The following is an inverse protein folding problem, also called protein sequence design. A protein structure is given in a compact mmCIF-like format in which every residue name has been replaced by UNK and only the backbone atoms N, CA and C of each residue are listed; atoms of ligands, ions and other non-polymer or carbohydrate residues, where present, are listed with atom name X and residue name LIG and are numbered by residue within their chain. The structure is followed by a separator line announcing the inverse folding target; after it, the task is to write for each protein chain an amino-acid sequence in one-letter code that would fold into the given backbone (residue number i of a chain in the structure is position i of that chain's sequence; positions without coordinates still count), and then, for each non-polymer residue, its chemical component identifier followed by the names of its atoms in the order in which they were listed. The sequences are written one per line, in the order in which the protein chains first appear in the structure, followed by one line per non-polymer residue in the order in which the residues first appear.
data_IF_800974063021
#
_entry.id   IF_800974063021
#
_cell.length_a   1.000
_cell.length_b   1.000
_cell.length_c   1.000
_cell.angle_alpha   90.00
_cell.angle_beta   90.00
_cell.angle_gamma   90.00
#
_symmetry.space_group_name_H-M   'P 1'
#
loop_
_entity.id
_entity.type
_entity.pdbx_description
1 polymer ?
#
# COMPACT_ATOMS: atom_id res chain seq x y z
N UNK A 1 17.17 -17.33 5.09
CA UNK A 1 16.55 -16.00 5.08
C UNK A 1 17.27 -14.91 4.96
N UNK A 2 17.59 -14.38 3.68
CA UNK A 2 17.88 -13.39 3.50
C UNK A 2 17.14 -12.17 4.34
N UNK A 3 18.08 -10.77 4.58
CA UNK A 3 17.45 -9.85 5.39
C UNK A 3 16.30 -9.05 5.17
N UNK A 4 16.62 -9.19 3.47
CA UNK A 4 15.10 -8.94 2.54
C UNK A 4 13.96 -9.33 2.80
N UNK A 5 13.21 -10.73 3.29
CA UNK A 5 12.41 -11.06 3.58
C UNK A 5 11.59 -10.83 4.86
N UNK A 6 12.33 -10.42 5.86
CA UNK A 6 11.82 -9.82 7.22
C UNK A 6 10.90 -8.82 7.07
N UNK A 7 11.40 -7.85 6.43
CA UNK A 7 10.87 -6.57 5.82
C UNK A 7 9.89 -6.52 5.03
N UNK A 8 9.30 -7.71 4.10
CA UNK A 8 8.73 -7.96 3.30
C UNK A 8 7.51 -9.08 4.09
N UNK A 9 7.93 -9.62 4.85
CA UNK A 9 6.62 -10.10 5.85
C UNK A 9 5.88 -8.87 6.68
N UNK A 10 7.17 -8.10 7.08
CA UNK A 10 6.26 -6.89 8.12
C UNK A 10 5.36 -6.22 7.32
N UNK A 11 5.81 -5.88 6.06
CA UNK A 11 5.32 -5.22 4.95
C UNK A 11 3.92 -5.82 5.04
N UNK A 12 3.78 -7.56 4.81
CA UNK A 12 2.46 -8.28 4.73
C UNK A 12 1.87 -7.94 6.17
N UNK A 13 2.48 -8.06 6.95
CA UNK A 13 1.43 -8.26 7.90
C UNK A 13 1.02 -6.19 8.43
N UNK A 14 1.61 -5.60 7.97
CA UNK A 14 1.17 -4.41 8.08
C UNK A 14 -0.15 -4.09 7.13
N UNK A 15 0.25 -4.58 5.66
CA UNK A 15 -0.87 -4.16 4.98
C UNK A 15 -1.78 -4.88 4.89
N UNK A 16 -1.74 -6.77 5.75
CA UNK A 16 -3.17 -7.30 6.18
C UNK A 16 -3.68 -6.46 6.86
N UNK A 17 -3.36 -5.55 7.79
CA UNK A 17 -4.04 -5.08 9.44
C UNK A 17 -4.74 -3.62 8.61
N UNK A 18 -3.93 -3.34 7.31
CA UNK A 18 -4.52 -2.05 6.87
C UNK A 18 -5.90 -2.84 5.61
N UNK A 19 -5.86 -3.70 5.17
CA UNK A 19 -6.96 -3.93 4.27
C UNK A 19 -7.81 -4.68 4.87
N UNK A 20 -7.76 -5.16 6.56
CA UNK A 20 -8.79 -5.88 7.35
C UNK A 20 -9.22 -4.73 8.11
N UNK A 21 -8.93 -3.18 8.08
CA UNK A 21 -9.71 -2.28 8.84
C UNK A 21 -10.47 -1.70 7.96
N UNK A 22 -9.44 -1.34 6.65
CA UNK A 22 -10.20 -0.84 5.69
C UNK A 22 -11.55 -1.12 4.71
N UNK A 23 -11.62 -2.64 4.85
CA UNK A 23 -13.03 -3.39 4.57
C UNK A 23 -14.24 -3.24 5.81
N UNK A 24 -13.57 -2.94 6.98
CA UNK A 24 -14.52 -3.16 8.50
C UNK A 24 -15.02 -1.66 8.86
N UNK A 25 -14.10 -0.83 8.75
CA UNK A 25 -14.46 0.60 9.35
C UNK A 25 -14.82 1.59 8.86
N UNK A 26 -14.54 1.54 6.87
CA UNK A 26 -14.47 3.13 6.43
C UNK A 26 -13.93 4.52 6.77
N UNK A 27 -13.53 4.47 8.36
CA UNK A 27 -12.80 5.60 8.84
C UNK A 27 -11.61 4.78 9.18
N UNK A 28 -10.36 5.50 8.90
CA UNK A 28 -8.81 4.64 9.15
C UNK A 28 -8.75 5.44 10.26
N UNK A 29 -8.27 4.77 11.51
CA UNK A 29 -7.61 4.98 12.87
C UNK A 29 -6.31 5.00 12.80
N UNK A 30 -5.79 6.17 11.58
CA UNK A 30 -4.80 6.05 11.32
C UNK A 30 -3.58 6.25 12.31
N UNK A 31 -3.53 6.79 13.07
CA UNK A 31 -3.04 6.46 14.35
C UNK A 31 -2.19 4.80 14.74
N UNK A 32 -3.34 4.27 15.21
CA UNK A 32 -2.60 2.54 14.80
C UNK A 32 -1.70 2.19 14.21
N UNK A 33 -1.89 2.51 12.86
CA UNK A 33 -1.41 1.35 11.73
C UNK A 33 0.09 2.62 11.63
N UNK A 34 -0.09 4.31 11.70
CA UNK A 34 1.11 4.70 12.13
C UNK A 34 2.06 3.96 13.15
N UNK A 35 1.53 3.96 14.19
CA UNK A 35 2.16 3.43 15.19
C UNK A 35 3.39 1.98 14.78
N UNK A 36 2.30 0.95 14.00
CA UNK A 36 2.94 0.06 13.57
C UNK A 36 3.46 -0.18 12.20
N UNK A 37 3.60 0.52 11.74
CA UNK A 37 4.33 1.07 10.56
C UNK A 37 5.45 1.67 10.94
N UNK A 38 5.72 2.75 11.86
CA UNK A 38 6.53 3.38 12.72
C UNK A 38 7.97 2.36 12.99
N UNK A 39 7.04 1.43 14.32
CA UNK A 39 8.23 0.37 14.68
C UNK A 39 8.77 -0.66 13.70
N UNK A 40 7.92 -0.63 12.56
CA UNK A 40 8.64 -2.10 11.51
C UNK A 40 9.50 -0.77 11.05
N UNK A 41 9.44 0.56 10.63
CA UNK A 41 10.88 1.13 10.15
C UNK A 41 11.73 1.08 10.82
N UNK A 42 11.49 1.73 12.21
CA UNK A 42 12.72 1.02 12.93
C UNK A 42 13.58 -0.10 12.89
N UNK A 43 12.76 -1.19 13.02
CA UNK A 43 13.76 -2.32 12.23
C UNK A 43 14.26 -1.96 11.15
N UNK A 44 13.49 -2.12 10.46
CA UNK A 44 13.87 -2.27 9.05
C UNK A 44 15.50 -1.38 8.71
N UNK A 45 15.84 -0.30 9.60
CA UNK A 45 16.63 0.33 9.65
C UNK A 45 17.75 0.24 10.24
N UNK A 46 17.79 -0.67 11.55
CA UNK A 46 18.24 -0.75 12.21
C UNK A 46 19.09 -2.45 12.18
N UNK A 47 18.05 -3.04 11.21
CA UNK A 47 18.58 -4.35 10.31
C UNK A 47 19.67 -3.78 9.48
N UNK A 48 19.95 -2.64 8.77
CA UNK A 48 20.41 -2.37 7.52
C UNK A 48 19.86 -3.25 6.56
N UNK A 49 18.77 -3.23 6.24
CA UNK A 49 18.27 -4.07 5.12
C UNK A 49 17.85 -3.47 3.72
N UNK A 50 17.41 -2.05 3.40
CA UNK A 50 17.33 -1.28 2.71
C UNK A 50 18.71 -0.03 2.60
N UNK A 51 19.10 0.01 1.77
CA UNK A 51 19.56 1.26 1.61
C UNK A 51 18.63 2.79 1.63
N UNK A 52 19.22 3.86 2.18
CA UNK A 52 18.30 4.53 2.56
C UNK A 52 17.89 5.27 1.48
N UNK A 53 19.03 5.45 0.38
CA UNK A 53 18.51 6.16 -1.10
C UNK A 53 17.13 5.24 -1.88
N UNK A 54 16.80 3.79 -1.57
CA UNK A 54 15.50 3.01 -1.69
C UNK A 54 14.39 3.27 -0.88
N UNK A 55 14.81 3.48 0.42
CA UNK A 55 13.57 4.06 1.03
C UNK A 55 12.97 5.42 0.64
N UNK A 56 13.93 6.51 0.29
CA UNK A 56 13.85 7.48 0.34
C UNK A 56 12.59 7.44 -1.38
N UNK A 57 13.13 6.84 -2.19
CA UNK A 57 12.72 6.72 -3.66
C UNK A 57 11.29 6.34 -3.16
N UNK A 58 11.10 5.28 -2.47
CA UNK A 58 9.82 4.41 -2.04
C UNK A 58 8.95 5.44 -1.13
N UNK A 59 9.38 6.38 -0.26
CA UNK A 59 8.42 7.24 0.44
C UNK A 59 8.28 8.53 -0.79
N UNK A 60 9.46 8.67 -1.41
CA UNK A 60 9.07 9.96 -2.34
C UNK A 60 7.83 9.20 -3.51
N UNK A 61 7.90 7.93 -3.92
CA UNK A 61 6.27 7.80 -4.44
C UNK A 61 4.86 8.02 -3.65
N UNK A 62 5.36 7.23 -2.34
CA UNK A 62 3.75 7.47 -1.84
C UNK A 62 3.96 9.22 -1.80
N UNK A 63 4.66 10.05 -1.37
CA UNK A 63 4.81 11.23 -1.41
C UNK A 63 3.73 12.16 -2.41
N UNK A 64 4.06 11.52 -3.85
CA UNK A 64 3.58 11.85 -4.88
C UNK A 64 1.86 11.29 -4.93
N UNK A 65 2.09 10.09 -4.99
CA UNK A 65 0.05 9.59 -4.08
C UNK A 65 -0.23 10.49 -3.41
N UNK A 66 0.24 10.96 -2.15
CA UNK A 66 -0.73 11.95 -1.58
C UNK A 66 -1.03 13.19 -2.17
N UNK A 67 0.18 13.92 -2.89
CA UNK A 67 -0.03 14.89 -4.07
C UNK A 67 -0.85 15.01 -4.58
N UNK A 68 -1.57 13.72 -5.34
CA UNK A 68 -2.18 13.31 -6.50
C UNK A 68 -4.00 13.06 -5.59
N UNK A 69 -3.95 12.51 -4.58
CA UNK A 69 -4.89 12.15 -3.66
C UNK A 69 -5.58 13.65 -3.07
N UNK A 70 -5.01 14.76 -2.72
CA UNK A 70 -5.03 15.74 -2.90
C UNK A 70 -5.59 17.02 -3.53
N UNK A 71 -5.47 16.41 -4.87
CA UNK A 71 -6.25 16.84 -6.00
C UNK A 71 -6.98 16.18 -6.91
N UNK A 72 -7.36 15.03 -6.26
CA UNK A 72 -8.48 14.14 -6.82
C UNK A 72 -9.02 13.72 -5.64
N UNK A 73 -9.78 14.54 -4.69
CA UNK A 73 -10.15 13.90 -3.40
C UNK A 73 -11.41 13.01 -3.43
N UNK A 74 -11.57 13.25 -4.66
CA UNK A 74 -13.09 12.02 -4.69
C UNK A 74 -12.98 10.06 -4.66
N UNK A 75 -11.72 10.10 -5.63
CA UNK A 75 -10.86 9.19 -6.40
C UNK A 75 -9.92 8.76 -5.67
N UNK A 76 -9.38 8.90 -4.81
CA UNK A 76 -8.69 8.55 -3.95
C UNK A 76 -8.11 9.23 -2.48
N UNK A 77 -8.42 7.92 -1.76
CA UNK A 77 -8.49 8.41 -0.52
C UNK A 77 -6.64 8.92 0.29
N UNK A 78 -6.68 10.23 1.19
CA UNK A 78 -5.00 10.14 1.91
C UNK A 78 -4.69 9.08 2.26
N UNK A 79 -5.12 8.57 2.94
CA UNK A 79 -4.97 7.13 3.57
C UNK A 79 -4.17 5.85 3.09
N UNK A 80 -4.45 6.00 1.42
CA UNK A 80 -4.14 4.96 0.42
C UNK A 80 -2.76 5.67 0.42
N UNK A 81 -2.33 7.00 0.26
CA UNK A 81 -0.58 7.35 -0.38
C UNK A 81 -0.07 7.73 0.87
N UNK A 82 -0.47 7.86 2.44
CA UNK A 82 0.04 7.27 3.61
C UNK A 82 0.55 5.88 3.32
N UNK A 83 -0.46 4.92 3.09
CA UNK A 83 0.08 3.81 3.12
C UNK A 83 1.40 3.20 2.10
N UNK A 84 1.30 3.89 0.72
CA UNK A 84 2.41 3.79 0.08
C UNK A 84 3.49 4.60 0.60
N UNK A 85 3.66 5.59 1.13
CA UNK A 85 4.92 5.86 1.85
C UNK A 85 5.18 4.78 2.66
N UNK A 86 4.93 3.84 3.78
CA UNK A 86 5.17 3.14 4.29
C UNK A 86 5.77 1.89 3.57
N UNK A 87 4.79 1.51 2.83
CA UNK A 87 5.48 0.11 1.67
C UNK A 87 6.38 0.59 1.21
N UNK A 88 6.72 1.56 0.87
CA UNK A 88 7.87 2.19 0.31
C UNK A 88 8.69 2.45 0.85
N UNK A 89 8.77 2.53 2.35
CA UNK A 89 10.04 2.40 3.10
C UNK A 89 10.28 0.68 3.46
N UNK A 90 9.40 0.12 3.51
CA UNK A 90 9.63 -1.63 3.98
C UNK A 90 10.53 -1.61 2.61
N UNK A 91 10.01 -1.63 1.45
CA UNK A 91 10.26 -2.22 0.18
C UNK A 91 11.34 -1.55 -0.93
N UNK A 92 11.24 0.00 -0.57
CA UNK A 92 11.82 0.52 -1.43
C UNK A 92 11.14 1.12 -2.70
N UNK A 93 11.74 2.14 -3.53
CA UNK A 93 11.07 2.91 -4.47
C UNK A 93 10.62 1.72 -5.74
N UNK A 94 11.66 0.86 -6.40
CA UNK A 94 11.20 -0.30 -7.58
C UNK A 94 10.14 -1.08 -6.92
N UNK A 95 10.29 -1.59 -5.65
CA UNK A 95 8.67 -2.40 -5.91
C UNK A 95 7.73 -1.93 -5.13
N UNK A 96 7.95 -0.85 -4.12
CA UNK A 96 6.60 -0.09 -4.21
C UNK A 96 6.45 0.69 -5.64
N UNK A 97 6.96 0.75 -6.36
CA UNK A 97 6.32 1.36 -7.99
C UNK A 97 5.46 0.11 -8.28
N UNK A 98 5.82 -1.34 -8.68
CA UNK A 98 5.44 -2.42 -9.16
C UNK A 98 4.08 -2.68 -8.29
N UNK A 99 4.05 -2.85 -6.81
CA UNK A 99 2.47 -2.79 -6.46
C UNK A 99 1.34 -1.91 -6.35
N UNK A 100 2.20 -0.55 -6.97
CA UNK A 100 0.86 0.30 -7.08
C UNK A 100 0.56 0.33 -8.59
N UNK A 101 1.39 -0.12 -9.64
CA UNK A 101 0.91 -0.13 -10.69
C UNK A 101 -0.09 -2.13 -10.90
N UNK A 102 0.44 -2.88 -10.21
CA UNK A 102 -0.69 -3.68 -10.03
C UNK A 102 -1.45 -3.72 -9.06
N UNK A 103 -1.83 -3.05 -7.92
CA UNK A 103 -2.89 -2.82 -7.42
C UNK A 103 -4.01 -1.93 -8.05
N UNK A 104 -3.19 -0.83 -9.13
CA UNK A 104 -4.42 0.11 -9.34
C UNK A 104 -4.92 -0.81 -11.07
N UNK A 105 -4.06 -2.09 -11.45
CA UNK A 105 -4.69 -2.27 -12.53
C UNK A 105 -5.66 -3.69 -11.89
N UNK A 106 -5.57 -4.55 -10.91
CA UNK A 106 -6.47 -5.57 -10.29
C UNK A 106 -7.74 -4.39 -9.67
N UNK A 107 -7.40 -3.05 -8.97
CA UNK A 107 -8.89 -2.52 -8.71
C UNK A 107 -10.07 -1.94 -9.98
N UNK A 108 -8.71 -1.72 -10.97
CA UNK A 108 -9.31 -1.47 -12.44
C UNK A 108 -10.32 -2.50 -12.90
N UNK A 109 -9.79 -3.45 -12.70
CA UNK A 109 -10.34 -4.62 -13.08
C UNK A 109 -11.67 -5.10 -12.67
N UNK A 110 -11.11 -5.07 -11.03
CA UNK A 110 -12.84 -5.31 -9.74
C UNK A 110 -13.91 -4.00 -10.36
N UNK A 111 -13.22 -2.98 -10.58
CA UNK A 111 -14.56 -1.69 -10.66
C UNK A 111 -15.20 -2.23 -12.09
N UNK A 112 -14.11 -2.59 -13.02
CA UNK A 112 -14.89 -2.75 -14.81
C UNK A 112 -15.72 -3.93 -14.49
N UNK A 113 -15.49 -4.97 -13.83
CA UNK A 113 -16.26 -6.13 -13.48
C UNK A 113 -17.73 -5.55 -12.67
N UNK A 114 -17.85 -4.88 -11.76
CA UNK A 114 -18.37 -4.51 -10.91
C UNK A 114 -19.28 -3.62 -11.56
N UNK A 115 -19.16 -2.59 -12.56
CA UNK A 115 -20.39 -1.72 -13.63
C UNK A 115 -20.80 -2.52 -14.32
N UNK A 116 -20.05 -3.76 -14.74
CA UNK A 116 -20.58 -4.79 -16.23
C UNK A 116 -21.74 -5.54 -15.36
N UNK A 117 -21.76 -6.24 -14.35
CA UNK A 117 -22.48 -6.94 -13.15
C UNK A 117 -23.89 -6.16 -12.73
N UNK A 118 -23.53 -4.94 -13.13
CA UNK A 118 -24.61 -3.79 -12.50
C UNK A 118 -24.51 -3.57 -10.87
N UNK A 119 -23.41 -4.55 -10.18
CA UNK A 119 -23.79 -4.54 -8.83
C UNK A 119 -22.74 -3.36 -8.57
N UNK A 120 -22.05 -2.28 -8.88
CA UNK A 120 -21.32 -0.73 -8.49
C UNK A 120 -22.01 0.45 -9.42
N UNK A 121 -22.30 1.44 -8.22
CA UNK A 121 -22.44 2.31 -8.78
C UNK A 121 -21.34 3.55 -8.63
N UNK A 122 -21.41 4.59 -9.61
CA UNK A 122 -20.20 5.57 -9.71
C UNK A 122 -19.71 5.91 -8.56
N UNK A 123 -20.26 6.02 -7.46
CA UNK A 123 -20.09 6.73 -6.01
C UNK A 123 -19.62 5.54 -4.75
N UNK A 124 -19.36 4.46 -5.38
CA UNK A 124 -18.75 3.40 -4.16
C UNK A 124 -17.44 3.91 -4.58
N UNK A 125 -17.04 3.95 -3.57
CA UNK A 125 -15.83 4.30 -3.03
C UNK A 125 -15.43 2.59 -3.02
N UNK A 126 -14.09 2.42 -3.80
CA UNK A 126 -13.75 1.18 -3.42
C UNK A 126 -12.05 1.09 -2.77
N UNK A 127 -12.04 0.57 -1.76
CA UNK A 127 -10.54 0.14 -0.77
C UNK A 127 -9.30 -0.12 -1.75
N UNK A 128 -8.52 0.47 -1.56
CA UNK A 128 -7.34 0.31 -2.52
C UNK A 128 -6.16 -1.02 -1.57
N UNK A 129 -6.85 -0.90 -0.25
CA UNK A 129 -5.47 -1.72 0.43
C UNK A 129 -5.54 -3.29 0.19
N UNK A 130 -7.14 -3.87 -0.16
CA UNK A 130 -6.92 -5.20 -0.18
C UNK A 130 -6.25 -5.40 -1.49
N UNK A 131 -6.07 -4.48 -2.71
CA UNK A 131 -5.42 -4.79 -3.78
C UNK A 131 -4.27 -4.69 -4.03
N UNK A 132 -3.33 -3.72 -3.08
CA UNK A 132 -1.95 -3.50 -2.58
C UNK A 132 -1.38 -4.35 -1.84
N UNK A 133 -2.25 -5.27 -0.88
CA UNK A 133 -1.86 -6.62 -0.54
C UNK A 133 -1.93 -7.28 -1.43
N UNK A 134 -2.60 -8.02 -2.45
CA UNK A 134 -2.85 -8.74 -3.83
C UNK A 134 -1.44 -8.62 -4.65
N UNK A 135 -1.15 -7.48 -4.46
CA UNK A 135 -0.02 -7.17 -5.48
C UNK A 135 0.91 -7.49 -4.43
N UNK A 136 1.33 -7.22 -3.64
CA UNK A 136 2.56 -7.94 -2.63
C UNK A 136 2.84 -9.06 -2.71
N UNK A 137 1.51 -9.81 -2.47
CA UNK A 137 2.13 -11.11 -2.25
C UNK A 137 1.70 -11.74 -4.00
N UNK A 138 1.21 -11.15 -4.85
CA UNK A 138 1.85 -11.62 -6.04
C UNK A 138 3.33 -11.14 -6.51
N UNK A 139 4.28 -10.13 -5.98
CA UNK A 139 5.50 -9.71 -6.15
C UNK A 139 6.38 -11.02 -5.88
N UNK A 140 5.65 -11.31 -4.54
CA UNK A 140 6.73 -12.13 -3.54
C UNK A 140 6.43 -13.48 -4.13
N UNK A 141 5.89 -14.41 -4.59
CA UNK A 141 5.63 -15.38 -5.87
C UNK A 141 6.02 -15.01 -6.95
N UNK A 142 6.88 -13.78 -7.91
CA UNK A 142 7.59 -14.03 -8.65
C UNK A 142 8.66 -13.83 -8.85
N UNK A 143 9.45 -13.41 -7.19
CA UNK A 143 10.82 -13.67 -7.16
C UNK A 143 11.31 -14.79 -6.73
#
# INVERSE_FOLDING_TARGET
MTKYDVSEILCLIFLYLCSREDYRYKALTVHKIGIFGCAGLVYTLAADTMSVQSMMAGAGLGGMVILVSRCSPDWLGEGDGWMFVVTGLFLGGRQNLAILCIAMFLSGIYCLLGVLLKKYQKTDHVALAPFVLAAEVVLLYLK
#
